data_IF_733152601980
#
_entry.id   IF_733152601980
#
_cell.length_a   1.000
_cell.length_b   1.000
_cell.length_c   1.000
_cell.angle_alpha   90.00
_cell.angle_beta   90.00
_cell.angle_gamma   90.00
#
_symmetry.space_group_name_H-M   'P 1'
#
loop_
_entity.id
_entity.type
_entity.pdbx_description
1 polymer ?
#
# COMPACT_ATOMS: atom_id res chain seq x y z
N UNK A 1 7.84 17.38 -5.58
CA UNK A 1 8.72 17.00 -4.45
C UNK A 1 9.46 15.69 -5.29
N UNK A 2 10.51 15.51 -4.60
CA UNK A 2 10.85 14.02 -5.22
C UNK A 2 10.04 12.85 -4.45
N UNK A 3 9.90 11.94 -4.94
CA UNK A 3 9.11 10.74 -4.84
C UNK A 3 9.64 9.88 -3.24
N UNK A 4 11.12 10.17 -3.20
CA UNK A 4 11.56 9.43 -1.90
C UNK A 4 11.70 10.60 -0.37
N UNK A 5 11.62 11.52 -0.88
CA UNK A 5 10.93 12.38 0.03
C UNK A 5 9.42 12.22 0.24
N UNK A 6 8.73 12.29 -0.44
CA UNK A 6 7.29 12.25 -0.01
C UNK A 6 6.81 10.57 0.34
N UNK A 7 7.55 9.50 0.25
CA UNK A 7 7.65 8.42 0.93
C UNK A 7 7.90 8.33 2.31
N UNK A 8 9.68 9.16 2.16
CA UNK A 8 9.69 8.92 3.77
C UNK A 8 8.95 9.80 4.43
N UNK A 9 8.53 10.82 4.45
CA UNK A 9 6.96 12.13 5.05
C UNK A 9 5.86 10.82 5.72
N UNK A 10 5.41 10.14 4.60
CA UNK A 10 4.68 9.44 4.34
C UNK A 10 4.35 8.27 5.08
N UNK A 11 5.86 7.46 5.18
CA UNK A 11 6.32 6.44 6.12
C UNK A 11 5.95 6.95 7.27
N UNK A 12 6.64 8.07 7.71
CA UNK A 12 6.85 8.46 9.22
C UNK A 12 5.44 9.07 9.54
N UNK A 13 4.59 9.76 8.85
CA UNK A 13 3.05 9.78 9.76
C UNK A 13 2.70 8.47 10.12
N UNK A 14 2.64 7.43 8.90
CA UNK A 14 2.20 6.32 9.74
C UNK A 14 2.48 5.56 10.39
N UNK A 15 4.15 5.90 10.69
CA UNK A 15 4.49 4.85 11.83
C UNK A 15 4.39 6.04 13.55
N UNK A 16 4.35 7.29 12.98
CA UNK A 16 3.78 8.17 14.49
C UNK A 16 2.40 7.54 14.89
N UNK A 17 1.11 7.43 13.72
CA UNK A 17 0.31 6.64 13.83
C UNK A 17 0.30 5.63 14.37
N UNK A 18 0.74 4.54 14.41
CA UNK A 18 1.07 3.45 14.70
C UNK A 18 1.34 3.28 16.13
N UNK A 19 2.77 4.02 16.82
CA UNK A 19 3.21 4.65 17.58
C UNK A 19 2.34 4.64 18.29
N UNK A 20 1.48 5.63 18.48
CA UNK A 20 0.24 6.15 19.20
C UNK A 20 -0.96 5.28 19.52
N UNK A 21 -1.63 4.52 18.32
CA UNK A 21 -2.44 3.33 18.55
C UNK A 21 -1.65 2.36 19.90
N UNK A 22 -0.37 1.61 19.78
CA UNK A 22 0.03 0.89 20.57
C UNK A 22 0.64 1.90 22.01
N UNK A 23 0.54 2.82 22.15
CA UNK A 23 0.94 4.13 23.20
C UNK A 23 -0.38 3.87 24.19
N UNK A 24 -1.79 4.19 23.14
CA UNK A 24 -2.58 3.73 24.08
C UNK A 24 -2.95 2.23 24.27
N UNK A 25 -2.55 1.44 23.52
CA UNK A 25 -3.06 0.17 24.19
C UNK A 25 -3.82 -0.32 23.29
N UNK A 26 -4.00 0.45 21.86
CA UNK A 26 -5.44 -0.27 21.01
C UNK A 26 -4.60 -0.86 20.11
N UNK A 27 -5.14 -1.94 19.47
CA UNK A 27 -4.30 -2.31 17.77
C UNK A 27 -4.69 -1.18 17.01
N UNK A 28 -3.37 -1.33 16.14
CA UNK A 28 -3.52 -0.06 15.27
C UNK A 28 -4.03 -0.84 13.84
N UNK A 29 -4.91 -0.16 12.72
CA UNK A 29 -5.72 -0.41 11.87
C UNK A 29 -4.83 -1.28 11.01
N UNK A 30 -5.29 -2.29 10.03
CA UNK A 30 -4.95 -3.01 9.38
C UNK A 30 -4.04 -1.83 8.25
N UNK A 31 -5.18 -1.09 7.96
CA UNK A 31 -4.87 -0.07 6.85
C UNK A 31 -3.78 0.34 6.48
N UNK A 32 -3.69 1.52 8.01
CA UNK A 32 -2.88 1.77 8.42
C UNK A 32 -1.35 1.16 8.61
N UNK A 33 -0.91 -0.21 9.38
CA UNK A 33 0.03 -0.97 8.94
C UNK A 33 0.61 -1.75 7.27
N UNK A 34 -0.65 -1.30 6.96
CA UNK A 34 -0.52 -1.71 4.94
C UNK A 34 0.33 -0.39 4.29
N UNK A 35 -0.20 0.60 4.83
CA UNK A 35 -0.07 2.33 4.07
C UNK A 35 1.63 2.27 4.75
N UNK A 36 2.18 1.78 5.99
CA UNK A 36 3.35 2.12 6.29
C UNK A 36 4.20 0.89 5.64
N UNK A 37 3.97 0.37 5.38
CA UNK A 37 4.62 -0.96 5.02
C UNK A 37 4.69 -1.16 3.48
N UNK A 38 3.72 -0.29 3.20
CA UNK A 38 4.15 0.08 1.20
C UNK A 38 5.00 1.26 1.01
N UNK A 39 4.95 2.34 1.97
CA UNK A 39 5.99 3.23 1.75
C UNK A 39 7.50 2.92 2.47
N UNK A 40 7.47 1.93 3.36
CA UNK A 40 8.87 1.46 3.45
C UNK A 40 9.31 0.44 2.58
N UNK A 41 8.73 -0.47 1.94
CA UNK A 41 9.41 -0.97 0.19
C UNK A 41 9.71 -0.28 -0.47
N UNK A 42 8.97 0.92 -0.63
CA UNK A 42 8.82 1.77 -1.45
C UNK A 42 10.52 2.42 -1.76
N UNK A 43 10.60 2.48 -0.44
CA UNK A 43 12.68 3.45 0.19
C UNK A 43 13.39 1.90 -0.10
N UNK A 44 12.77 0.89 0.28
CA UNK A 44 13.65 -0.47 0.58
C UNK A 44 14.33 -0.72 -0.94
N UNK A 45 13.14 -0.88 -1.79
CA UNK A 45 13.40 -1.42 -3.35
C UNK A 45 13.45 -0.17 -4.28
N UNK A 46 13.58 0.88 -3.94
CA UNK A 46 13.11 1.65 -5.44
C UNK A 46 11.57 1.58 -5.58
N UNK A 47 11.28 2.70 -6.07
CA UNK A 47 9.68 3.15 -7.02
C UNK A 47 9.34 2.05 -7.65
N UNK A 48 10.34 0.65 -8.53
CA UNK A 48 9.33 0.18 -9.19
C UNK A 48 9.18 -1.35 -8.92
N UNK A 49 9.85 -1.62 -7.61
CA UNK A 49 8.93 -2.83 -7.32
C UNK A 49 7.71 -2.36 -6.07
N UNK A 50 6.90 -1.53 -5.87
CA UNK A 50 6.01 -1.60 -5.50
C UNK A 50 4.77 -1.62 -6.19
N UNK A 51 4.96 -0.40 -7.15
CA UNK A 51 4.28 -0.68 -8.69
C UNK A 51 3.90 -2.24 -9.24
N UNK A 52 4.91 -2.96 -9.50
CA UNK A 52 4.46 -4.51 -9.71
C UNK A 52 3.79 -5.53 -8.87
N UNK A 53 3.49 -5.26 -8.01
CA UNK A 53 2.66 -5.70 -6.74
C UNK A 53 1.36 -5.63 -7.21
N UNK A 54 0.47 -4.27 -7.65
CA UNK A 54 -0.81 -3.83 -7.31
C UNK A 54 -0.67 -4.36 -9.10
N UNK A 55 -0.15 -4.29 -9.96
CA UNK A 55 -0.93 -4.52 -11.16
C UNK A 55 -0.95 -6.54 -10.83
N UNK A 56 -0.28 -6.96 -10.76
CA UNK A 56 -0.35 -8.41 -10.24
C UNK A 56 -1.57 -8.48 -9.60
N UNK A 57 -2.24 -8.12 -8.78
CA UNK A 57 -3.74 -8.03 -7.69
C UNK A 57 -4.48 -7.30 -8.62
N UNK A 58 -4.42 -6.57 -9.82
CA UNK A 58 -5.28 -5.99 -10.62
C UNK A 58 -6.14 -6.96 -11.56
N UNK A 59 -5.23 -8.08 -11.82
CA UNK A 59 -6.49 -8.94 -12.96
C UNK A 59 -7.30 -10.23 -12.26
N UNK A 60 -8.57 -9.68 -11.81
CA UNK A 60 -9.40 -10.92 -11.64
C UNK A 60 -10.60 -10.49 -12.68
N UNK A 61 -9.83 -11.50 -13.85
CA UNK A 61 -11.10 -12.10 -15.05
C UNK A 61 -11.98 -10.85 -15.77
N UNK A 62 -11.50 -10.17 -16.53
CA UNK A 62 -12.40 -9.56 -17.27
C UNK A 62 -12.52 -10.54 -18.84
N UNK A 63 -12.96 -11.68 -18.53
CA UNK A 63 -13.41 -12.25 -19.76
C UNK A 63 -14.19 -13.22 -19.63
N UNK A 64 -14.94 -13.45 -19.09
CA UNK A 64 -16.24 -14.08 -18.81
C UNK A 64 -18.06 -14.08 -18.46
N UNK A 65 -18.16 -13.74 -20.06
CA UNK A 65 -19.28 -13.20 -20.34
C UNK A 65 -19.97 -12.15 -21.03
N UNK A 66 -19.64 -12.84 -22.66
CA UNK A 66 -20.58 -12.10 -23.71
C UNK A 66 -21.57 -13.12 -23.76
N UNK A 67 -22.58 -13.15 -23.79
CA UNK A 67 -23.95 -13.84 -24.03
C UNK A 67 -23.91 -13.65 -25.72
N UNK A 68 -23.63 -14.99 -26.32
CA UNK A 68 -23.70 -15.20 -27.99
C UNK A 68 -25.01 -14.74 -27.99
N UNK A 69 -25.28 -13.77 -29.73
CA UNK A 69 -26.70 -13.59 -29.83
C UNK A 69 -27.11 -14.99 -30.70
N UNK A 70 -28.44 -15.73 -30.14
CA UNK A 70 -29.16 -16.64 -30.70
C UNK A 70 -30.93 -16.02 -30.62
#
# INVERSE_FOLDING_TARGET
>A
MPFKRVAEEMRDIYANAIAQAVHDGDTPPPDLVASWAFYDAALREGRTAVLLRDRATADPAEDAGRPDGR
#
